data_IF_798015138665
#
_entry.id   IF_798015138665
#
_cell.length_a   1.000
_cell.length_b   1.000
_cell.length_c   1.000
_cell.angle_alpha   90.00
_cell.angle_beta   90.00
_cell.angle_gamma   90.00
#
_symmetry.space_group_name_H-M   'P 1'
#
loop_
_entity.id
_entity.type
_entity.pdbx_description
1 polymer ?
#
# COMPACT_ATOMS: atom_id res chain seq x y z
N UNK A 1 12.74 4.93 5.42
CA UNK A 1 13.84 4.14 4.64
C UNK A 1 13.04 4.34 3.05
N UNK A 2 13.82 4.22 2.25
CA UNK A 2 13.33 4.43 0.71
C UNK A 2 12.35 3.88 0.39
N UNK A 3 12.18 2.88 0.91
CA UNK A 3 10.49 1.87 0.47
C UNK A 3 9.44 2.59 0.61
N UNK A 4 9.30 3.13 1.76
CA UNK A 4 8.05 4.17 2.27
C UNK A 4 7.73 5.40 1.55
N UNK A 5 8.60 6.00 0.86
CA UNK A 5 8.89 6.96 -0.55
C UNK A 5 8.38 6.22 -1.81
N UNK A 6 7.84 5.28 -1.83
CA UNK A 6 7.56 4.64 -3.02
C UNK A 6 5.87 4.42 -3.00
N UNK A 7 5.53 4.40 -2.25
CA UNK A 7 4.23 4.05 -1.95
C UNK A 7 3.38 5.83 -1.76
N UNK A 8 4.19 6.76 -1.77
CA UNK A 8 4.36 8.24 -1.45
C UNK A 8 4.17 8.95 -3.10
N UNK A 9 4.36 7.96 -3.97
CA UNK A 9 4.89 8.73 -5.48
C UNK A 9 4.40 7.52 -6.59
N UNK A 10 3.95 6.25 -6.12
CA UNK A 10 3.41 5.30 -6.88
C UNK A 10 1.87 5.57 -7.67
N UNK A 11 1.64 5.38 -9.00
CA UNK A 11 0.66 5.72 -9.49
C UNK A 11 -0.46 4.30 -9.54
N UNK A 12 0.03 3.42 -8.95
CA UNK A 12 -0.45 2.22 -8.40
C UNK A 12 0.01 2.01 -7.45
N UNK A 13 -1.38 1.45 -6.76
CA UNK A 13 -1.36 0.52 -5.28
C UNK A 13 -1.87 -0.67 -5.53
N UNK A 14 -1.41 -1.40 -4.59
CA UNK A 14 -1.60 -3.38 -4.28
C UNK A 14 -1.98 -3.46 -3.37
N UNK A 15 -2.84 -4.22 -3.04
CA UNK A 15 -3.74 -4.74 -1.98
C UNK A 15 -3.66 -6.28 -1.75
N UNK A 16 -3.57 -7.17 -0.66
CA UNK A 16 -4.22 -8.53 -0.11
C UNK A 16 -5.31 -8.31 -0.42
N UNK A 17 -6.17 -9.25 -0.79
CA UNK A 17 -7.61 -9.47 -1.10
C UNK A 17 -7.91 -10.50 -0.10
N UNK A 18 -7.07 -10.59 0.77
CA UNK A 18 -7.54 -11.28 1.96
C UNK A 18 -7.18 -10.66 3.50
N UNK A 19 -6.29 -9.90 3.27
CA UNK A 19 -5.81 -8.18 4.41
C UNK A 19 -5.91 -7.05 3.49
N UNK A 20 -7.07 -6.33 3.55
CA UNK A 20 -7.33 -5.15 3.10
C UNK A 20 -6.43 -4.38 3.31
N UNK A 21 -6.13 -4.59 4.76
CA UNK A 21 -5.19 -3.12 5.34
C UNK A 21 -4.07 -3.53 4.88
N UNK A 22 -3.22 -4.26 4.20
CA UNK A 22 -2.26 -4.47 3.57
C UNK A 22 -1.60 -3.65 2.51
N UNK A 23 -1.51 -2.67 2.18
CA UNK A 23 -0.92 -1.70 1.27
C UNK A 23 0.31 -1.97 0.52
N UNK A 24 0.68 -1.91 -0.60
CA UNK A 24 2.19 -1.55 -1.47
C UNK A 24 2.08 -1.04 -2.89
N UNK A 25 3.31 -0.24 -3.14
CA UNK A 25 3.21 0.25 -4.71
C UNK A 25 4.03 -0.55 -5.23
N UNK A 26 4.58 -2.11 -4.70
CA UNK A 26 5.24 -2.80 -5.63
C UNK A 26 4.32 -4.02 -5.97
N UNK A 27 3.92 -4.64 -7.21
CA UNK A 27 3.12 -5.64 -7.43
C UNK A 27 3.79 -6.93 -7.04
N UNK A 28 4.80 -7.33 -6.97
CA UNK A 28 5.99 -7.85 -6.62
C UNK A 28 5.89 -8.80 -5.11
N UNK A 29 5.23 -7.71 -4.60
CA UNK A 29 5.16 -7.80 -2.78
C UNK A 29 4.56 -9.05 -2.58
N UNK A 30 4.44 -10.19 -1.89
CA UNK A 30 3.60 -10.54 -1.08
C UNK A 30 3.00 -10.04 -0.27
N UNK A 31 1.80 -10.72 0.63
CA UNK A 31 1.02 -10.18 1.54
C UNK A 31 1.99 -10.98 2.98
N UNK A 32 2.79 -10.03 4.14
CA UNK A 32 3.64 -10.78 4.83
C UNK A 32 2.82 -11.66 6.03
N UNK A 33 1.44 -11.35 6.29
CA UNK A 33 0.52 -12.13 6.80
C UNK A 33 0.09 -13.32 6.24
N UNK A 34 -0.21 -13.96 5.07
CA UNK A 34 -0.66 -15.03 4.55
C UNK A 34 0.30 -15.58 3.18
N UNK A 35 1.31 -14.91 2.97
CA UNK A 35 1.77 -14.90 1.57
C UNK A 35 1.26 -15.10 0.53
N UNK A 36 0.02 -14.28 0.24
CA UNK A 36 -0.77 -13.96 -0.82
C UNK A 36 -0.21 -12.94 -2.13
N UNK A 37 0.17 -13.12 -3.35
CA UNK A 37 0.22 -11.89 -4.00
C UNK A 37 -0.70 -10.60 -3.56
N UNK A 38 -0.46 -9.90 -4.00
CA UNK A 38 -0.84 -8.31 -3.92
C UNK A 38 -1.71 -7.75 -5.38
N UNK A 39 -2.83 -7.74 -5.02
CA UNK A 39 -3.75 -7.20 -6.25
C UNK A 39 -3.83 -5.52 -6.33
N UNK A 40 -3.70 -4.85 -7.34
CA UNK A 40 -4.21 -3.84 -7.54
C UNK A 40 -5.74 -3.50 -7.00
N UNK A 41 -5.38 -1.92 -6.16
CA UNK A 41 -6.45 -1.62 -5.67
C UNK A 41 -7.43 -0.67 -6.89
N UNK A 42 -8.78 -1.15 -6.57
CA UNK A 42 -9.94 -0.58 -7.34
C UNK A 42 -9.60 1.32 -6.91
N UNK A 43 -9.96 2.26 -7.87
CA UNK A 43 -10.51 3.44 -7.44
C UNK A 43 -11.12 4.07 -6.24
N UNK A 44 -11.78 2.97 -6.16
CA UNK A 44 -12.75 3.47 -4.33
C UNK A 44 -12.33 3.17 -3.34
N UNK A 45 -11.52 1.88 -3.39
CA UNK A 45 -10.20 1.24 -2.35
C UNK A 45 -9.65 2.54 -2.05
N UNK A 46 -8.58 2.95 -3.14
CA UNK A 46 -7.74 4.42 -2.95
C UNK A 46 -8.27 5.38 -2.62
N UNK A 47 -9.24 6.03 -2.84
CA UNK A 47 -10.44 6.94 -2.19
C UNK A 47 -10.81 6.52 -0.83
N UNK A 48 -11.20 5.36 -0.63
CA UNK A 48 -11.30 4.80 1.30
C UNK A 48 -9.84 5.48 1.80
N UNK A 49 -8.83 5.13 1.12
CA UNK A 49 -7.19 5.24 2.04
C UNK A 49 -6.91 7.02 2.02
N UNK A 50 -7.23 7.53 0.73
CA UNK A 50 -7.18 9.13 0.84
C UNK A 50 -7.39 9.98 2.37
N UNK A 51 -8.79 8.97 2.69
CA UNK A 51 -9.97 9.45 3.96
C UNK A 51 -9.22 9.10 5.48
N UNK A 52 -8.30 8.05 4.65
CA UNK A 52 -7.55 6.98 5.93
C UNK A 52 -6.03 7.26 6.28
N UNK A 53 -5.48 7.65 7.71
CA UNK A 53 -4.37 7.76 8.08
C UNK A 53 -3.21 6.58 7.68
N UNK A 54 -2.53 6.80 6.96
CA UNK A 54 -1.68 5.46 7.01
C UNK A 54 -0.22 5.71 7.78
N UNK A 55 -0.21 4.11 8.01
CA UNK A 55 1.29 3.72 8.93
C UNK A 55 2.06 2.71 8.05
N UNK A 56 3.08 2.25 8.61
CA UNK A 56 4.02 1.95 7.97
C UNK A 56 5.22 1.30 8.84
N UNK A 57 5.70 -0.11 8.83
CA UNK A 57 6.93 -0.39 9.63
C UNK A 57 8.15 -0.03 9.18
N UNK A 58 8.75 0.46 9.97
CA UNK A 58 10.29 1.50 9.31
C UNK A 58 10.58 -0.04 9.12
N UNK A 59 10.61 -1.28 8.68
CA UNK A 59 11.64 -2.26 8.68
C UNK A 59 10.95 -2.92 7.30
N UNK A 60 9.63 -2.19 7.08
CA UNK A 60 9.14 -3.68 6.19
C UNK A 60 8.30 -2.69 5.04
N UNK A 61 8.30 -2.65 3.71
CA UNK A 61 7.87 -2.03 2.62
C UNK A 61 6.40 -1.76 2.30
N UNK A 62 5.64 -2.03 3.39
CA UNK A 62 4.13 -2.21 3.81
C UNK A 62 3.62 -1.07 4.29
N UNK A 63 2.66 -0.70 4.12
CA UNK A 63 1.70 0.07 4.76
C UNK A 63 0.17 -0.13 4.86
N UNK A 64 0.15 0.39 6.55
CA UNK A 64 -1.43 -0.41 7.09
C UNK A 64 -2.09 1.35 7.12
N UNK A 65 -3.21 1.00 7.01
CA UNK A 65 -4.12 2.14 7.44
C UNK A 65 -4.42 1.99 9.38
N UNK A 66 -4.05 3.36 9.77
CA UNK A 66 -4.29 3.70 10.95
C UNK A 66 -5.53 3.54 11.66
N UNK A 67 -5.29 1.92 12.78
CA UNK A 67 -6.93 2.04 13.39
C UNK A 67 -6.49 3.07 14.40
N UNK A 68 -8.19 3.74 14.69
CA UNK A 68 -7.63 5.09 15.88
C UNK A 68 -7.19 4.70 16.71
N UNK A 69 -6.98 2.92 17.59
CA UNK A 69 -6.26 3.25 18.32
C UNK A 69 -5.09 2.59 17.52
N UNK A 70 -3.79 3.07 18.08
CA UNK A 70 -2.61 2.72 16.91
C UNK A 70 -1.87 1.70 17.43
N UNK A 71 -2.46 0.47 16.65
CA UNK A 71 -2.42 -1.16 17.31
C UNK A 71 -0.86 -1.15 16.94
N UNK A 72 -0.11 -1.83 17.65
CA UNK A 72 1.50 -2.83 17.41
C UNK A 72 1.03 -2.86 16.20
N UNK A 73 2.36 -2.96 15.45
CA UNK A 73 2.50 -3.74 14.17
C UNK A 73 1.83 -5.15 14.54
N UNK A 74 1.41 -6.00 13.23
CA UNK A 74 0.80 -7.29 13.55
C UNK A 74 1.91 -8.23 13.46
N UNK A 75 2.95 -8.07 12.45
CA UNK A 75 3.57 -8.94 12.11
C UNK A 75 5.00 -8.92 13.27
N UNK A 76 5.45 -7.60 13.85
CA UNK A 76 6.27 -7.57 14.93
C UNK A 76 6.50 -6.64 16.34
N UNK A 77 5.05 -6.37 16.46
CA UNK A 77 4.79 -5.82 17.75
C UNK A 77 5.15 -4.66 18.11
N UNK A 78 5.75 -3.84 16.88
CA UNK A 78 6.65 -2.16 16.91
C UNK A 78 5.85 -1.79 16.74
N UNK A 79 5.88 -0.24 17.55
CA UNK A 79 5.27 1.16 17.10
C UNK A 79 5.28 1.23 16.03
N UNK A 80 4.05 1.46 14.72
CA UNK A 80 3.75 2.09 13.37
C UNK A 80 4.03 3.37 13.57
N UNK A 81 4.63 4.14 12.32
CA UNK A 81 5.16 5.39 12.57
C UNK A 81 3.76 5.79 11.15
N UNK A 82 3.69 7.34 11.25
CA UNK A 82 2.63 7.90 10.38
C UNK A 82 3.44 8.03 9.08
N UNK A 83 2.21 8.06 8.26
CA UNK A 83 3.12 8.27 6.66
C UNK A 83 1.45 9.01 5.79
N UNK A 84 2.20 10.09 5.65
CA UNK A 84 1.27 10.98 4.54
C UNK A 84 1.28 10.37 3.75
N UNK A 85 -0.28 10.25 3.27
CA UNK A 85 -0.90 10.03 1.82
C UNK A 85 -0.43 10.90 0.72
N UNK A 86 -0.54 10.80 -0.40
CA UNK A 86 -0.01 11.57 -1.13
C UNK A 86 -1.56 11.86 -1.85
N UNK A 87 -2.21 12.86 -1.03
CA UNK A 87 -3.31 13.20 -1.67
C UNK A 87 -3.25 14.09 -3.25
N UNK A 88 -3.33 13.71 -4.13
CA UNK A 88 -3.11 14.32 -5.37
C UNK A 88 -3.75 15.41 -5.44
N UNK A 89 -3.00 16.24 -5.38
CA UNK A 89 -3.20 18.08 -6.16
C UNK A 89 -2.62 18.06 -7.51
N UNK A 90 -3.94 17.59 -8.56
CA UNK A 90 -3.79 18.16 -9.98
C UNK A 90 -3.39 17.01 -11.05
N UNK A 91 -3.85 16.94 -12.10
CA UNK A 91 -3.48 16.51 -13.21
C UNK A 91 -2.57 15.31 -14.09
N UNK A 92 -3.02 14.78 -15.60
CA UNK A 92 -2.65 13.95 -16.56
C UNK A 92 -2.12 12.34 -15.39
N UNK A 93 -2.41 11.37 -15.94
CA UNK A 93 -3.40 10.82 -17.07
C UNK A 93 -3.54 9.22 -17.47
N UNK A 94 -4.16 8.50 -18.31
CA UNK A 94 -3.75 7.09 -18.43
C UNK A 94 -2.73 6.38 -18.76
N UNK A 95 -2.21 5.28 -18.31
CA UNK A 95 -1.55 3.84 -18.73
C UNK A 95 -1.88 2.61 -17.85
N UNK A 96 -2.44 2.08 -18.21
CA UNK A 96 -2.42 0.91 -19.44
C UNK A 96 -0.65 -0.03 -18.72
N UNK A 97 -0.92 -1.01 -18.27
CA UNK A 97 0.18 -2.18 -18.50
C UNK A 97 -0.60 -3.65 -18.17
N UNK A 98 -0.77 -4.24 -19.17
CA UNK A 98 -0.07 -4.76 -20.39
C UNK A 98 1.15 -6.08 -19.77
N UNK A 99 0.98 -7.22 -20.19
CA UNK A 99 1.30 -8.21 -20.11
C UNK A 99 1.16 -8.92 -21.24
N UNK A 100 2.78 -8.94 -21.97
CA UNK A 100 2.74 -9.48 -23.17
C UNK A 100 4.23 -11.04 -22.71
N UNK A 101 3.28 -12.32 -22.33
CA UNK A 101 3.68 -13.36 -21.85
C UNK A 101 4.42 -13.81 -23.15
N UNK A 102 5.79 -13.68 -23.58
CA UNK A 102 6.41 -14.60 -24.82
C UNK A 102 6.97 -16.00 -24.56
N UNK A 103 6.34 -16.78 -24.97
CA UNK A 103 6.88 -17.70 -25.36
C UNK A 103 6.00 -19.25 -26.21
#
# INVERSE_FOLDING_TARGET
PATMMKVYTADSLYTCPMHPAVISADAKQDCPICGMHLKAMTAEQRKALESTELVGCPMDPIVMPLAKDQAPCPVCGMKLSPIPVPTKQADAGPAAGGEPEGR
#
